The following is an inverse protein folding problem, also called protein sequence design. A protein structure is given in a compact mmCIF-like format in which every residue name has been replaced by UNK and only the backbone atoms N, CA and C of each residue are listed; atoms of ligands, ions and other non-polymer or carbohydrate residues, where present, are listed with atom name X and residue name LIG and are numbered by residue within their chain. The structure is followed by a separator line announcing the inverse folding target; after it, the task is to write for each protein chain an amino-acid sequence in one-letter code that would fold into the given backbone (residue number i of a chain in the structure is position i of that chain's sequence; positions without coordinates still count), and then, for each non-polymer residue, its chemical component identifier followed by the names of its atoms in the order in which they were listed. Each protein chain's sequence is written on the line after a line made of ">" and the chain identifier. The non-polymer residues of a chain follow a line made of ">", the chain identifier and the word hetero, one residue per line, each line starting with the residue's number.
data_IF_098907408706
#
_entry.id   IF_098907408706
#
_cell.length_a   1.000
_cell.length_b   1.000
_cell.length_c   1.000
_cell.angle_alpha   90.00
_cell.angle_beta   90.00
_cell.angle_gamma   90.00
#
_symmetry.space_group_name_H-M   'P 1'
#
loop_
_entity.id
_entity.type
_entity.pdbx_description
1 polymer ?
#
# COMPACT_ATOMS: atom_id res chain seq x y z
N UNK A 1 0.72 25.21 -18.57
CA UNK A 1 1.77 24.75 -18.19
C UNK A 1 2.54 23.36 -17.74
N UNK A 2 2.01 22.34 -18.45
CA UNK A 2 2.82 21.06 -18.33
C UNK A 2 3.69 21.13 -17.17
N UNK A 3 3.47 20.42 -15.91
CA UNK A 3 5.01 20.65 -15.35
C UNK A 3 5.24 18.48 -15.16
N UNK A 4 5.88 18.38 -16.73
CA UNK A 4 6.02 17.19 -16.53
C UNK A 4 7.40 16.58 -15.59
N UNK A 5 8.00 16.95 -14.52
CA UNK A 5 9.11 16.72 -13.72
C UNK A 5 8.96 16.68 -12.32
N UNK A 6 7.21 16.56 -11.94
CA UNK A 6 6.82 16.17 -11.00
C UNK A 6 7.43 14.74 -10.34
N UNK A 7 7.93 14.24 -9.59
CA UNK A 7 8.38 12.71 -9.44
C UNK A 7 7.54 12.45 -8.25
N UNK A 8 7.30 12.88 -7.47
CA UNK A 8 6.94 12.48 -6.22
C UNK A 8 5.44 13.46 -5.77
N UNK A 9 4.48 12.60 -5.18
CA UNK A 9 3.25 13.67 -5.13
C UNK A 9 2.47 12.68 -3.32
N UNK A 10 2.24 13.67 -2.17
CA UNK A 10 1.34 13.59 -1.17
C UNK A 10 0.06 13.79 -1.72
N UNK A 11 -0.66 13.01 -1.76
CA UNK A 11 -2.27 12.64 -1.95
C UNK A 11 -3.21 12.90 -0.43
N UNK A 12 -3.38 13.20 0.12
CA UNK A 12 -4.20 12.42 1.52
C UNK A 12 -5.23 13.29 1.58
N UNK A 13 -6.43 13.19 1.67
CA UNK A 13 -7.75 13.82 2.10
C UNK A 13 -7.94 13.22 2.94
N UNK A 14 -8.10 13.57 4.68
CA UNK A 14 -8.19 12.86 6.21
C UNK A 14 -9.27 13.98 6.24
N UNK A 15 -10.62 14.06 5.36
CA UNK A 15 -11.69 14.76 6.04
C UNK A 15 -12.10 14.18 7.61
N UNK A 16 -12.12 13.68 8.59
CA UNK A 16 -12.64 13.37 9.17
C UNK A 16 -13.87 14.07 9.43
N UNK A 17 -14.09 15.11 9.47
CA UNK A 17 -15.18 16.04 9.74
C UNK A 17 -16.12 16.53 8.74
N UNK A 18 -16.17 16.55 7.09
CA UNK A 18 -16.93 16.82 6.05
C UNK A 18 -17.41 15.83 4.76
N UNK A 19 -17.67 15.27 4.80
CA UNK A 19 -18.53 13.95 3.75
C UNK A 19 -18.86 14.68 2.59
N UNK A 20 -19.33 16.00 2.32
CA UNK A 20 -20.01 17.01 1.64
C UNK A 20 -18.98 17.60 0.41
N UNK A 21 -17.90 17.58 0.53
CA UNK A 21 -17.44 18.87 -0.19
C UNK A 21 -16.50 17.71 -1.37
N UNK A 22 -17.23 17.86 -2.66
CA UNK A 22 -16.88 16.85 -3.55
C UNK A 22 -15.85 17.01 -4.62
N UNK A 23 -14.35 17.16 -4.21
CA UNK A 23 -13.26 17.49 -4.61
C UNK A 23 -12.29 16.31 -5.38
N UNK A 24 -13.12 16.15 -7.11
CA UNK A 24 -12.30 14.88 -7.93
C UNK A 24 -10.79 15.99 -7.76
N UNK A 25 -10.15 16.17 -6.93
CA UNK A 25 -8.58 16.77 -6.85
C UNK A 25 -8.09 15.84 -7.99
N UNK A 26 -7.60 14.49 -7.83
CA UNK A 26 -7.08 13.17 -8.92
C UNK A 26 -7.46 13.92 -10.57
N UNK A 27 -8.65 13.91 -10.38
CA UNK A 27 -8.68 14.48 -12.03
C UNK A 27 -7.98 15.71 -12.36
N UNK A 28 -8.28 16.98 -11.53
CA UNK A 28 -7.47 18.06 -11.94
C UNK A 28 -6.04 18.51 -11.80
N UNK A 29 -5.19 17.08 -11.34
CA UNK A 29 -4.25 16.78 -11.19
C UNK A 29 -3.15 15.72 -11.89
N UNK A 30 -4.13 15.31 -12.55
CA UNK A 30 -3.48 13.75 -13.45
C UNK A 30 -2.73 14.68 -14.52
N UNK A 31 -2.69 15.32 -15.08
CA UNK A 31 -2.66 16.37 -16.32
C UNK A 31 -0.92 16.38 -16.11
N UNK A 32 -0.35 17.04 -14.81
CA UNK A 32 0.73 17.28 -14.25
C UNK A 32 1.19 16.12 -13.68
N UNK A 33 1.02 14.96 -12.92
CA UNK A 33 1.27 13.95 -12.40
C UNK A 33 1.72 12.52 -13.56
N UNK A 34 1.85 12.75 -14.62
CA UNK A 34 2.03 11.78 -15.32
C UNK A 34 3.33 11.04 -15.43
N UNK A 35 4.30 11.08 -14.78
CA UNK A 35 5.62 10.75 -14.77
C UNK A 35 5.96 10.21 -13.25
N UNK A 36 5.02 10.46 -12.11
CA UNK A 36 5.03 10.22 -10.92
C UNK A 36 5.46 8.53 -10.57
N UNK A 37 6.63 8.77 -9.76
CA UNK A 37 7.32 7.43 -9.50
C UNK A 37 7.35 7.06 -8.04
N UNK A 38 6.47 8.15 -7.01
CA UNK A 38 6.62 7.88 -5.52
C UNK A 38 5.38 8.80 -6.02
N UNK A 39 4.23 7.95 -4.45
CA UNK A 39 3.00 8.30 -4.62
C UNK A 39 2.14 8.30 -3.04
N UNK A 40 2.25 8.90 -2.23
CA UNK A 40 1.25 8.25 -1.11
C UNK A 40 0.06 8.66 -1.76
N UNK A 41 -1.17 7.91 -1.39
CA UNK A 41 -2.94 8.01 -1.33
C UNK A 41 -3.72 7.32 -0.16
N UNK A 42 -4.47 8.12 0.07
CA UNK A 42 -5.56 7.97 1.21
C UNK A 42 -6.69 7.98 0.17
N UNK A 43 -7.44 5.97 0.24
CA UNK A 43 -8.39 5.77 0.14
C UNK A 43 -9.35 5.77 1.52
N UNK A 44 -10.17 6.54 1.35
CA UNK A 44 -11.37 6.41 2.31
C UNK A 44 -12.39 6.89 1.27
N UNK A 45 -13.44 5.50 2.25
CA UNK A 45 -14.61 4.65 1.01
C UNK A 45 -15.64 5.80 0.64
N UNK A 46 -16.08 5.53 -0.89
CA UNK A 46 -17.86 6.25 -0.83
C UNK A 46 -17.01 6.96 -2.62
N UNK A 47 -16.78 8.01 -2.47
CA UNK A 47 -17.22 8.84 -3.37
C UNK A 47 -15.76 9.58 -4.45
N UNK A 48 -14.73 9.00 -3.85
CA UNK A 48 -13.47 9.55 -4.79
C UNK A 48 -12.80 8.09 -5.33
N UNK A 49 -13.61 6.76 -4.77
CA UNK A 49 -12.63 5.96 -5.10
C UNK A 49 -12.57 5.33 -6.64
N UNK A 50 -13.59 6.11 -7.24
CA UNK A 50 -13.30 5.46 -9.07
C UNK A 50 -12.27 7.02 -9.62
N UNK A 51 -12.56 7.49 -9.32
CA UNK A 51 -11.48 8.68 -9.80
C UNK A 51 -9.75 8.24 -8.90
N UNK A 52 -10.26 7.88 -7.67
CA UNK A 52 -8.64 7.81 -7.49
C UNK A 52 -8.07 6.51 -8.28
N UNK A 53 -8.95 5.23 -8.86
CA UNK A 53 -8.63 3.72 -9.55
C UNK A 53 -7.82 4.85 -10.70
N UNK A 54 -9.43 5.77 -11.52
CA UNK A 54 -8.78 6.30 -12.42
C UNK A 54 -7.11 6.94 -12.57
N UNK A 55 -7.10 7.83 -11.44
CA UNK A 55 -5.52 8.08 -11.69
C UNK A 55 -4.77 7.37 -11.49
N UNK A 56 -4.52 6.19 -10.74
CA UNK A 56 -3.66 5.38 -10.27
C UNK A 56 -3.27 4.57 -11.67
N UNK A 57 -4.69 4.34 -12.35
CA UNK A 57 -4.40 3.78 -13.79
C UNK A 57 -3.53 4.96 -15.02
N UNK A 58 -3.26 5.61 -14.44
CA UNK A 58 -2.90 6.77 -15.18
C UNK A 58 -0.89 7.10 -15.25
N UNK A 59 -1.08 6.08 -14.00
CA UNK A 59 0.72 6.41 -13.29
C UNK A 59 1.45 5.42 -13.67
N UNK A 60 2.03 5.20 -15.20
CA UNK A 60 2.88 4.05 -15.75
C UNK A 60 4.15 4.70 -15.36
N UNK A 61 4.72 5.23 -14.48
CA UNK A 61 6.48 5.03 -14.11
C UNK A 61 6.18 4.88 -12.52
N UNK A 62 4.88 4.61 -11.73
CA UNK A 62 5.26 4.46 -10.45
C UNK A 62 6.32 3.25 -10.11
N UNK A 63 7.01 3.50 -9.13
CA UNK A 63 7.54 2.70 -8.74
C UNK A 63 7.34 2.08 -6.82
N UNK A 64 7.42 3.30 -6.08
CA UNK A 64 6.71 3.17 -4.59
C UNK A 64 5.19 4.19 -4.52
N UNK A 65 4.62 3.29 -4.03
CA UNK A 65 3.21 3.29 -3.13
C UNK A 65 3.15 3.11 -1.92
N UNK A 66 2.64 3.64 -1.57
CA UNK A 66 2.48 4.01 0.23
C UNK A 66 0.68 4.34 -0.07
N UNK A 67 0.00 3.02 0.89
CA UNK A 67 -1.46 3.50 0.70
C UNK A 67 -1.99 3.35 1.73
N UNK A 68 -2.70 4.12 2.20
CA UNK A 68 -4.14 4.30 3.56
C UNK A 68 -5.62 3.52 3.06
N UNK A 69 -5.60 3.01 3.35
CA UNK A 69 -7.23 2.43 2.82
C UNK A 69 -8.22 1.82 3.48
N UNK A 70 -8.87 2.07 3.83
CA UNK A 70 -10.03 1.77 4.77
C UNK A 70 -10.25 0.21 4.53
N UNK A 71 -10.45 -0.60 5.59
CA UNK A 71 -10.97 -1.63 5.66
C UNK A 71 -12.81 -1.67 5.51
N UNK A 72 -13.15 -0.87 4.80
CA UNK A 72 -14.50 -0.60 4.87
C UNK A 72 -14.74 -1.29 3.66
N UNK A 73 -13.93 -1.52 2.55
CA UNK A 73 -13.80 -1.80 0.35
C UNK A 73 -14.15 -3.18 0.67
N UNK A 74 -15.39 -3.46 -0.12
CA UNK A 74 -15.92 -4.52 -0.64
C UNK A 74 -14.51 -4.98 -1.60
N UNK A 75 -14.59 -6.49 -1.39
CA UNK A 75 -13.43 -7.41 -2.41
C UNK A 75 -13.66 -6.95 -3.98
N UNK A 76 -14.83 -6.59 -4.76
CA UNK A 76 -14.44 -6.09 -6.37
C UNK A 76 -13.82 -4.34 -5.49
N UNK A 77 -14.18 -3.74 -5.32
CA UNK A 77 -13.07 -2.48 -4.70
C UNK A 77 -11.77 -2.57 -4.53
N UNK A 78 -11.41 -3.74 -3.64
CA UNK A 78 -10.13 -4.00 -3.58
C UNK A 78 -9.15 -4.74 -4.94
N UNK A 79 -9.97 -5.77 -5.51
CA UNK A 79 -9.65 -5.94 -7.01
C UNK A 79 -9.31 -5.11 -8.05
N UNK A 80 -10.12 -3.86 -8.03
CA UNK A 80 -10.25 -2.96 -8.96
C UNK A 80 -9.12 -1.92 -8.38
N UNK A 81 -8.91 -1.69 -7.30
CA UNK A 81 -7.49 -0.93 -6.92
C UNK A 81 -6.26 -2.11 -6.80
N UNK A 82 -6.45 -3.21 -6.76
CA UNK A 82 -5.40 -4.11 -7.38
C UNK A 82 -4.78 -4.03 -8.95
N UNK A 83 -6.02 -3.79 -9.43
CA UNK A 83 -5.75 -3.80 -11.37
C UNK A 83 -5.24 -2.52 -11.52
N UNK A 84 -5.00 -1.13 -10.59
CA UNK A 84 -5.25 0.06 -10.78
C UNK A 84 -3.66 0.18 -10.81
N UNK A 85 -3.13 -0.53 -10.54
CA UNK A 85 -1.17 -0.63 -9.99
C UNK A 85 -0.66 -0.84 -11.42
N UNK A 86 0.28 -0.09 -11.05
CA UNK A 86 1.46 0.19 -12.33
C UNK A 86 2.26 -0.87 -12.38
N UNK A 87 2.41 -1.32 -13.80
CA UNK A 87 3.42 -2.61 -13.59
C UNK A 87 4.85 -2.02 -13.10
N UNK A 88 5.32 -1.11 -13.22
CA UNK A 88 6.54 -0.62 -12.72
C UNK A 88 6.37 -0.71 -11.21
N UNK A 89 5.24 -0.66 -10.34
CA UNK A 89 5.46 -0.56 -8.98
C UNK A 89 6.28 -1.98 -8.61
N UNK A 90 7.12 -1.22 -7.44
CA UNK A 90 7.92 -2.28 -6.70
C UNK A 90 7.85 -2.38 -5.32
N UNK A 91 7.33 -1.27 -4.83
CA UNK A 91 7.52 -1.19 -3.49
C UNK A 91 6.06 -0.57 -2.78
N UNK A 92 5.13 -1.66 -1.81
CA UNK A 92 4.09 -0.88 -1.10
C UNK A 92 4.35 -0.46 -0.20
N UNK A 93 4.05 0.39 0.40
CA UNK A 93 3.62 0.77 1.79
C UNK A 93 1.79 0.51 2.43
N UNK A 94 1.95 0.04 3.55
CA UNK A 94 0.18 -0.15 4.11
C UNK A 94 -0.06 0.54 5.26
N UNK A 95 -0.97 1.02 5.87
CA UNK A 95 -1.13 1.06 7.15
C UNK A 95 -2.75 0.54 7.64
N UNK A 96 -3.38 0.98 6.98
CA UNK A 96 -5.00 0.01 7.38
C UNK A 96 -5.63 -0.79 7.17
N UNK A 97 -5.24 -1.27 5.78
CA UNK A 97 -5.55 -2.31 5.03
C UNK A 97 -4.83 -3.73 5.45
N UNK A 98 -4.80 -4.17 6.25
CA UNK A 98 -4.19 -5.01 7.37
C UNK A 98 -5.01 -6.11 8.13
N UNK A 99 -6.06 -6.54 7.06
CA UNK A 99 -6.98 -7.78 7.23
C UNK A 99 -6.45 -9.00 6.27
N UNK A 100 -6.23 -9.89 6.91
CA UNK A 100 -5.73 -10.83 5.58
C UNK A 100 -6.47 -11.13 4.61
N UNK A 101 -7.85 -11.24 5.19
CA UNK A 101 -8.65 -11.51 3.33
C UNK A 101 -8.86 -10.53 2.55
N UNK A 102 -8.57 -9.21 3.14
CA UNK A 102 -8.54 -8.03 2.04
C UNK A 102 -6.61 -8.08 1.15
N UNK A 103 -6.00 -8.20 2.01
CA UNK A 103 -4.52 -8.17 2.07
C UNK A 103 -4.61 -10.00 0.50
N UNK A 104 -5.51 -10.73 0.65
CA UNK A 104 -5.21 -11.89 0.37
C UNK A 104 -5.77 -11.25 -1.27
N UNK A 105 -7.22 -10.71 -1.45
CA UNK A 105 -7.75 -10.23 -2.74
C UNK A 105 -6.93 -9.25 -3.59
N UNK A 106 -5.72 -8.23 -2.75
CA UNK A 106 -5.17 -7.63 -3.27
C UNK A 106 -3.91 -8.38 -3.94
N UNK A 107 -3.12 -8.63 -3.05
CA UNK A 107 -2.26 -9.87 -3.68
C UNK A 107 -2.46 -10.62 -4.71
N UNK A 108 -3.47 -11.56 -4.81
CA UNK A 108 -3.75 -12.27 -5.73
C UNK A 108 -4.49 -11.52 -6.94
N UNK A 109 -5.19 -10.54 -6.78
CA UNK A 109 -5.16 -9.81 -8.28
C UNK A 109 -4.14 -8.87 -9.07
N UNK A 110 -2.95 -8.00 -7.97
CA UNK A 110 -1.87 -7.59 -8.35
C UNK A 110 -1.14 -8.24 -10.20
N UNK A 111 -0.80 -7.18 -11.03
CA UNK A 111 -0.06 -7.58 -12.55
C UNK A 111 1.11 -7.27 -12.02
N UNK A 112 1.39 -6.61 -10.75
CA UNK A 112 2.98 -5.99 -10.40
C UNK A 112 3.57 -6.93 -9.64
N UNK A 113 4.76 -6.93 -9.47
CA UNK A 113 5.88 -8.15 -9.40
C UNK A 113 6.29 -7.29 -7.94
N UNK A 114 6.11 -7.16 -6.37
CA UNK A 114 6.67 -5.86 -5.57
C UNK A 114 7.96 -7.07 -5.16
N UNK A 115 9.40 -6.58 -4.77
CA UNK A 115 10.07 -6.34 -4.60
C UNK A 115 10.22 -5.86 -2.76
N UNK A 116 9.58 -5.59 -2.54
CA UNK A 116 9.06 -4.96 -1.10
C UNK A 116 7.90 -4.56 -0.93
N UNK A 117 7.42 -4.67 0.61
CA UNK A 117 6.11 -4.81 1.07
C UNK A 117 6.40 -4.56 2.82
N UNK A 118 5.83 -3.34 3.14
CA UNK A 118 5.71 -3.01 4.34
C UNK A 118 4.72 -2.62 4.81
N UNK A 119 4.48 -2.96 6.48
CA UNK A 119 3.36 -2.88 6.69
C UNK A 119 3.11 -2.18 7.89
N UNK A 120 3.04 -1.09 8.11
CA UNK A 120 2.79 -0.09 9.63
C UNK A 120 2.00 -0.18 10.43
N UNK A 121 1.94 -1.51 10.73
CA UNK A 121 0.92 -1.94 11.71
C UNK A 121 1.71 -3.37 12.39
N UNK A 122 1.10 -4.23 13.59
CA UNK A 122 1.00 -5.51 13.64
C UNK A 122 0.67 -6.17 12.87
N UNK A 123 1.27 -7.44 12.73
CA UNK A 123 0.56 -8.46 12.14
C UNK A 123 0.36 -9.60 12.66
N UNK A 124 0.02 -10.51 11.74
CA UNK A 124 -0.19 -11.73 12.80
C UNK A 124 0.03 -13.00 11.77
N UNK A 125 0.11 -14.47 12.39
CA UNK A 125 0.48 -15.30 11.31
C UNK A 125 -0.54 -15.49 9.80
N UNK A 126 -1.70 -14.85 10.29
CA UNK A 126 -2.28 -15.20 9.15
C UNK A 126 -1.99 -14.06 7.73
N UNK A 127 -1.82 -13.11 8.12
CA UNK A 127 -0.72 -12.34 7.38
C UNK A 127 0.15 -12.13 6.79
N UNK A 128 1.26 -12.89 7.63
CA UNK A 128 2.49 -13.72 7.18
C UNK A 128 2.29 -14.47 6.10
N UNK A 129 1.47 -15.44 6.52
CA UNK A 129 1.52 -16.31 5.33
C UNK A 129 0.46 -16.05 4.27
N UNK A 130 -0.34 -15.01 4.22
CA UNK A 130 -0.66 -14.62 2.51
C UNK A 130 0.12 -14.04 1.98
N UNK A 131 1.28 -12.96 2.62
CA UNK A 131 2.68 -12.97 2.07
C UNK A 131 3.38 -13.69 1.71
N UNK A 132 3.91 -14.41 2.23
CA UNK A 132 4.25 -15.54 1.83
C UNK A 132 4.22 -16.80 0.86
N UNK A 133 2.97 -16.17 0.86
CA UNK A 133 2.04 -17.20 -0.46
C UNK A 133 2.12 -16.41 -1.45
N UNK A 134 2.11 -15.22 -1.38
CA UNK A 134 2.57 -14.07 -2.59
C UNK A 134 3.85 -14.54 -3.15
N UNK A 135 4.81 -14.62 -2.17
CA UNK A 135 6.74 -14.25 -2.13
C UNK A 135 6.65 -15.83 -3.38
N UNK A 136 5.95 -16.67 -2.68
CA UNK A 136 6.09 -18.07 -3.32
C UNK A 136 5.53 -18.27 -4.57
N UNK A 137 4.13 -17.77 -5.46
CA UNK A 137 3.99 -17.60 -6.53
C UNK A 137 4.56 -16.41 -7.23
N UNK A 138 5.29 -15.51 -6.69
CA UNK A 138 6.01 -14.34 -7.59
C UNK A 138 7.11 -14.43 -7.93
N UNK A 139 7.99 -15.09 -7.04
CA UNK A 139 9.57 -14.92 -6.86
C UNK A 139 9.82 -13.61 -6.69
N UNK A 140 9.09 -12.88 -6.72
CA UNK A 140 10.34 -11.16 -6.52
C UNK A 140 10.22 -10.75 -5.43
N UNK A 141 9.57 -10.98 -4.00
CA UNK A 141 9.30 -10.10 -3.22
C UNK A 141 10.98 -10.57 -2.30
N UNK A 142 11.52 -9.38 -1.75
CA UNK A 142 13.14 -9.53 -1.34
C UNK A 142 13.09 -9.10 -0.03
N UNK A 143 12.10 -8.16 0.38
CA UNK A 143 12.06 -7.82 1.80
C UNK A 143 10.23 -7.51 2.20
N UNK A 144 9.38 -7.97 3.70
CA UNK A 144 8.94 -7.55 4.26
C UNK A 144 9.55 -6.66 5.34
N UNK A 145 8.77 -5.33 5.64
CA UNK A 145 9.08 -4.72 6.76
C UNK A 145 7.72 -4.67 7.72
N UNK A 146 7.95 -5.00 8.77
CA UNK A 146 6.55 -4.29 9.21
C UNK A 146 6.89 -3.49 10.84
N UNK A 147 5.71 -3.27 11.76
CA UNK A 147 5.87 -2.54 13.01
C UNK A 147 5.13 -3.68 14.34
N UNK A 148 6.35 -3.65 15.03
CA UNK A 148 6.34 -4.64 15.96
C UNK A 148 6.20 -4.16 17.43
N UNK A 149 4.92 -2.58 16.88
CA UNK A 149 4.94 -1.92 18.31
C UNK A 149 4.07 -2.15 19.45
N UNK A 150 4.71 -2.74 20.44
CA UNK A 150 4.00 -2.60 22.10
C UNK A 150 3.41 -1.79 21.94
N UNK A 151 3.17 -0.30 21.57
CA UNK A 151 2.50 0.60 22.44
C UNK A 151 1.28 0.91 21.36
N UNK A 152 1.05 -0.17 20.04
CA UNK A 152 0.08 0.89 19.44
C UNK A 152 -0.98 -0.15 20.15
N UNK A 153 -2.15 0.48 20.80
CA UNK A 153 -3.35 0.01 21.09
C UNK A 153 -4.24 -0.66 20.38
N UNK A 154 -4.41 -0.63 19.01
CA UNK A 154 -5.59 -0.47 18.18
C UNK A 154 -6.04 -1.95 18.27
N UNK A 155 -5.34 -2.62 18.07
CA UNK A 155 -5.76 -4.25 17.78
C UNK A 155 -4.88 -5.21 18.45
N UNK A 156 -5.69 -5.88 19.65
CA UNK A 156 -5.42 -7.51 20.12
C UNK A 156 -5.22 -8.37 18.87
N UNK A 157 -3.90 -8.34 17.44
CA UNK A 157 -3.74 -9.23 16.94
C UNK A 157 -3.29 -10.27 17.61
N UNK A 158 -3.09 -11.82 17.55
CA UNK A 158 -2.30 -12.77 18.28
C UNK A 158 -0.63 -12.05 17.85
N UNK A 159 0.59 -12.19 18.31
CA UNK A 159 1.77 -12.11 18.01
C UNK A 159 2.28 -13.07 17.31
N UNK A 160 3.32 -12.57 15.91
CA UNK A 160 3.65 -14.09 15.30
C UNK A 160 4.46 -15.16 16.25
N UNK A 161 4.04 -16.78 15.79
CA UNK A 161 4.71 -17.52 16.28
C UNK A 161 6.13 -17.62 15.33
N UNK A 162 6.99 -18.04 16.58
CA UNK A 162 8.45 -17.95 16.18
C UNK A 162 8.79 -18.74 14.56
N UNK A 163 7.98 -19.67 15.09
CA UNK A 163 7.72 -20.90 13.80
C UNK A 163 7.89 -20.41 12.49
N UNK A 164 6.84 -19.69 12.12
CA UNK A 164 6.04 -19.39 11.18
C UNK A 164 7.36 -17.61 10.41
N UNK A 165 7.76 -17.13 11.67
CA UNK A 165 9.27 -15.80 11.26
C UNK A 165 10.57 -16.99 10.69
N UNK A 166 10.27 -18.21 11.10
CA UNK A 166 11.92 -18.91 10.35
C UNK A 166 11.53 -19.21 9.27
N UNK A 167 10.33 -19.71 9.03
CA UNK A 167 9.73 -20.24 7.84
C UNK A 167 9.88 -18.97 6.64
N UNK A 168 8.94 -17.85 7.08
CA UNK A 168 9.43 -16.63 6.16
C UNK A 168 11.04 -16.28 5.90
N UNK A 169 11.67 -16.28 6.54
CA UNK A 169 12.97 -15.90 6.81
C UNK A 169 13.46 -16.60 5.53
N UNK A 170 13.15 -17.89 5.10
CA UNK A 170 13.92 -18.69 4.23
C UNK A 170 13.36 -18.28 2.89
N UNK A 171 12.52 -17.32 2.47
CA UNK A 171 12.00 -16.98 1.36
C UNK A 171 12.28 -15.67 1.08
N UNK A 172 12.50 -14.39 1.94
CA UNK A 172 12.47 -13.13 1.92
C UNK A 172 13.14 -12.71 3.29
N UNK A 173 13.90 -10.98 3.29
CA UNK A 173 14.51 -10.94 4.43
C UNK A 173 13.22 -10.07 5.37
N UNK A 174 13.26 -10.57 6.80
CA UNK A 174 12.17 -9.76 7.51
C UNK A 174 12.95 -8.80 8.83
N UNK A 175 12.05 -7.48 8.37
CA UNK A 175 12.25 -6.44 9.25
C UNK A 175 11.70 -6.06 10.15
N UNK A 176 12.04 -6.21 11.40
CA UNK A 176 11.12 -5.09 12.42
C UNK A 176 11.31 -3.10 12.48
N UNK A 177 10.45 -3.08 11.93
CA UNK A 177 10.63 -0.93 11.43
C UNK A 177 10.23 -0.41 12.77
N UNK A 178 10.51 0.46 12.81
CA UNK A 178 11.02 1.47 14.18
C UNK A 178 10.62 2.96 13.19
N UNK A 179 10.70 2.81 12.14
CA UNK A 179 10.62 4.11 11.52
C UNK A 179 8.46 4.35 11.20
N UNK A 180 8.72 5.82 11.37
CA UNK A 180 7.25 6.26 11.46
C UNK A 180 6.79 6.06 10.21
N UNK A 181 5.41 6.21 9.66
CA UNK A 181 5.06 5.43 8.42
C UNK A 181 4.96 7.21 7.80
N UNK A 182 5.00 8.23 8.09
CA UNK A 182 5.28 9.21 7.57
C UNK A 182 7.09 9.34 6.98
N UNK A 183 7.39 8.70 7.87
CA UNK A 183 9.10 9.48 7.41
C UNK A 183 9.74 8.61 6.13
N UNK A 184 9.23 7.21 6.12
CA UNK A 184 9.50 6.28 5.20
C UNK A 184 9.79 6.95 3.52
N UNK A 185 8.59 7.59 3.09
CA UNK A 185 8.50 8.35 2.19
C UNK A 185 9.32 9.09 1.46
N UNK A 186 9.91 10.11 2.89
CA UNK A 186 11.20 11.41 2.40
C UNK A 186 12.47 10.67 2.05
N UNK A 187 12.63 9.57 2.61
CA UNK A 187 13.79 9.41 2.24
C UNK A 187 13.73 8.62 0.56
N UNK A 188 13.01 8.24 0.37
CA UNK A 188 13.11 7.39 -1.21
C UNK A 188 13.26 8.39 -2.05
N UNK A 189 13.24 9.53 -1.40
CA UNK A 189 13.18 10.92 -3.24
C UNK A 189 14.80 11.20 -3.09
N UNK A 190 15.86 11.19 -2.20
CA UNK A 190 17.13 11.32 -2.37
C UNK A 190 17.76 10.13 -2.47
#
# INVERSE_FOLDING_TARGET
>A
MSNNGLKTLFYGRQDIYNPFTNHNVTSSIQPFCANLTHLFIIVTAGREFSCTVSFMKSLKHLVHLKLSCSNSLKDDAVTELAHSFSQSLKILEMDYLVVAEKLKVLLENVHCNFKEISIFARINDAILKVIMEYASRKNSLKKLRYMNDKNVLYFYQPQLTTQILEEAKDLFIVEDSTEPFTKSFLKSIF
#
